data_IF_891705300954
#
_entry.id   IF_891705300954
#
_cell.length_a   1.000
_cell.length_b   1.000
_cell.length_c   1.000
_cell.angle_alpha   90.00
_cell.angle_beta   90.00
_cell.angle_gamma   90.00
#
_symmetry.space_group_name_H-M   'P 1'
#
loop_
_entity.id
_entity.type
_entity.pdbx_description
1 polymer ?
#
# COMPACT_ATOMS: atom_id res chain seq x y z
N UNK A 1 -31.94 6.16 19.93
CA UNK A 1 -32.09 7.98 19.85
C UNK A 1 -31.30 8.62 19.73
N UNK A 2 -31.46 9.71 18.44
CA UNK A 2 -30.54 10.81 17.75
C UNK A 2 -30.37 11.95 18.60
N UNK A 3 -28.82 12.25 18.98
CA UNK A 3 -28.55 13.17 19.18
C UNK A 3 -28.21 14.35 18.28
N UNK A 4 -28.74 15.79 18.16
CA UNK A 4 -28.18 16.88 17.24
C UNK A 4 -27.93 17.95 18.16
N UNK A 5 -26.84 18.79 17.30
CA UNK A 5 -26.42 20.00 18.07
C UNK A 5 -27.90 20.69 16.89
N UNK A 6 -28.15 21.77 17.65
CA UNK A 6 -29.34 22.90 17.13
C UNK A 6 -28.57 24.47 17.29
N UNK A 7 -28.48 24.91 16.37
CA UNK A 7 -28.19 26.57 16.42
C UNK A 7 -29.78 27.41 16.13
N UNK A 8 -29.22 28.51 16.53
CA UNK A 8 -30.14 29.88 15.77
C UNK A 8 -29.84 29.90 14.30
N UNK A 9 -30.61 30.41 13.49
CA UNK A 9 -30.60 30.72 12.27
C UNK A 9 -29.49 31.88 11.96
N UNK A 10 -28.42 31.85 11.29
CA UNK A 10 -27.14 32.86 11.12
C UNK A 10 -26.27 32.78 11.96
N UNK A 11 -26.36 31.84 12.80
CA UNK A 11 -25.51 31.66 14.02
C UNK A 11 -24.48 30.48 14.44
N UNK A 12 -23.14 30.44 14.26
CA UNK A 12 -22.60 29.15 14.28
C UNK A 12 -22.18 29.06 15.96
N UNK A 13 -22.67 29.92 16.61
CA UNK A 13 -21.88 29.69 18.25
C UNK A 13 -23.31 29.39 19.03
N UNK A 14 -23.09 29.09 20.02
CA UNK A 14 -24.33 28.77 21.38
C UNK A 14 -24.73 27.86 20.81
N UNK A 15 -24.53 26.44 20.51
CA UNK A 15 -25.32 25.52 20.30
C UNK A 15 -25.80 24.78 20.98
N UNK A 16 -27.38 24.22 21.20
CA UNK A 16 -27.69 23.34 22.19
C UNK A 16 -27.94 22.00 21.69
N UNK A 17 -27.34 20.69 22.40
CA UNK A 17 -27.15 19.74 22.00
C UNK A 17 -28.82 19.09 22.85
N UNK A 18 -29.86 18.43 21.67
CA UNK A 18 -31.15 17.61 22.04
C UNK A 18 -31.17 15.96 21.40
N UNK A 19 -32.22 15.81 22.26
CA UNK A 19 -32.35 14.51 21.56
C UNK A 19 -33.35 14.83 20.42
N UNK A 20 -33.49 13.94 19.51
CA UNK A 20 -34.34 13.97 18.52
C UNK A 20 -35.83 12.48 18.63
N UNK A 21 -36.86 13.13 19.30
CA UNK A 21 -37.50 11.73 19.13
C UNK A 21 -38.98 12.09 18.71
N UNK A 22 -40.27 11.16 18.37
CA UNK A 22 -41.22 11.81 17.91
C UNK A 22 -41.03 12.38 17.10
N UNK A 23 -42.14 13.17 16.37
CA UNK A 23 -42.20 13.97 15.26
C UNK A 23 -41.58 15.00 14.99
N UNK A 24 -41.61 15.89 13.70
CA UNK A 24 -40.56 17.14 13.24
C UNK A 24 -41.05 18.68 14.68
N UNK A 25 -42.95 18.52 15.15
CA UNK A 25 -43.68 19.13 16.19
C UNK A 25 -42.88 19.06 17.09
N UNK A 26 -42.49 17.92 17.65
CA UNK A 26 -41.82 17.59 18.68
C UNK A 26 -40.41 18.49 19.09
N UNK A 27 -39.50 18.07 17.82
CA UNK A 27 -38.50 18.76 17.69
C UNK A 27 -38.40 19.87 17.83
N UNK A 28 -39.60 20.85 17.10
CA UNK A 28 -39.48 22.27 17.37
C UNK A 28 -39.87 22.85 18.33
N UNK A 29 -41.20 22.07 19.28
CA UNK A 29 -41.25 22.22 20.78
C UNK A 29 -39.56 22.51 21.50
N UNK A 30 -39.03 21.60 21.69
CA UNK A 30 -37.70 21.55 22.02
C UNK A 30 -37.07 22.67 21.81
N UNK A 31 -36.71 22.57 20.25
CA UNK A 31 -36.16 23.93 19.89
C UNK A 31 -36.22 25.25 20.25
N UNK A 32 -37.48 25.61 20.49
CA UNK A 32 -38.31 26.61 20.93
C UNK A 32 -37.93 26.59 22.60
N UNK A 33 -38.12 25.52 23.07
CA UNK A 33 -37.78 25.97 24.46
C UNK A 33 -36.64 26.10 25.38
N UNK A 34 -35.18 25.32 24.45
CA UNK A 34 -33.59 25.36 24.31
C UNK A 34 -32.89 26.35 24.01
N UNK A 35 -33.16 27.08 22.48
CA UNK A 35 -33.02 28.16 22.36
C UNK A 35 -33.73 29.66 22.61
N UNK A 36 -35.22 29.58 23.21
CA UNK A 36 -35.52 30.67 23.67
C UNK A 36 -36.18 31.61 22.55
N UNK A 37 -37.16 30.77 21.54
CA UNK A 37 -37.28 31.08 20.30
C UNK A 37 -38.86 30.33 20.04
N UNK A 38 -39.34 31.31 18.80
CA UNK A 38 -40.40 30.42 18.13
C UNK A 38 -40.22 29.69 17.41
N UNK A 39 -39.32 28.72 17.46
CA UNK A 39 -39.12 27.38 16.44
C UNK A 39 -40.38 26.92 15.48
N UNK A 40 -39.90 27.43 13.57
CA UNK A 40 -40.78 26.96 13.12
C UNK A 40 -40.45 26.24 11.65
N UNK A 41 -39.13 26.27 11.83
CA UNK A 41 -38.19 25.59 10.62
C UNK A 41 -37.08 25.05 10.87
N UNK A 42 -36.54 23.90 10.42
CA UNK A 42 -35.07 23.39 10.69
C UNK A 42 -34.43 23.17 9.66
N UNK A 43 -33.17 23.66 9.21
CA UNK A 43 -32.24 23.40 8.33
C UNK A 43 -31.05 22.90 9.04
N UNK A 44 -30.45 21.85 7.63
CA UNK A 44 -29.73 21.34 7.88
C UNK A 44 -28.05 22.84 7.25
N UNK A 45 -26.95 22.43 7.13
CA UNK A 45 -25.84 23.23 7.43
C UNK A 45 -25.23 23.84 6.06
N UNK A 46 -26.16 23.31 4.88
CA UNK A 46 -26.17 23.81 3.74
C UNK A 46 -27.41 24.86 3.05
N UNK A 47 -28.33 24.85 4.07
CA UNK A 47 -29.46 25.89 3.94
C UNK A 47 -30.72 24.67 3.11
N UNK A 48 -31.05 23.66 3.12
CA UNK A 48 -31.68 21.99 2.83
C UNK A 48 -32.44 22.34 4.22
N UNK A 49 -33.91 22.68 3.74
CA UNK A 49 -35.18 22.44 4.82
C UNK A 49 -35.31 21.14 5.23
N UNK A 50 -35.45 20.82 6.27
CA UNK A 50 -36.01 19.77 7.00
C UNK A 50 -37.54 19.53 6.99
N UNK A 51 -37.95 18.42 6.89
CA UNK A 51 -39.67 18.61 6.67
C UNK A 51 -39.66 17.15 6.92
N UNK A 52 -38.66 16.40 7.10
CA UNK A 52 -39.35 14.74 7.73
C UNK A 52 -37.85 14.70 8.64
N UNK A 53 -38.32 14.39 9.31
CA UNK A 53 -37.21 13.91 10.92
C UNK A 53 -36.32 12.48 10.82
N UNK A 54 -36.87 11.88 9.68
CA UNK A 54 -35.91 10.80 9.14
C UNK A 54 -35.05 10.86 9.09
N UNK A 55 -35.06 12.57 8.45
CA UNK A 55 -33.88 12.46 7.33
C UNK A 55 -32.82 12.75 8.53
N UNK A 56 -32.71 13.14 9.34
CA UNK A 56 -31.87 13.54 10.51
C UNK A 56 -30.86 12.40 10.88
N UNK A 57 -29.61 13.12 11.45
CA UNK A 57 -28.84 11.28 11.61
C UNK A 57 -28.67 12.05 12.96
N UNK A 58 -27.63 10.83 13.53
CA UNK A 58 -26.79 11.02 14.83
C UNK A 58 -25.76 12.35 14.22
N UNK A 59 -25.56 13.08 15.51
CA UNK A 59 -24.51 14.06 15.55
C UNK A 59 -24.87 15.23 14.55
N UNK A 60 -25.91 14.99 14.31
CA UNK A 60 -26.03 16.74 13.02
C UNK A 60 -26.07 17.56 13.29
N UNK A 61 -25.44 18.74 12.56
CA UNK A 61 -25.84 20.45 12.78
C UNK A 61 -26.95 20.94 11.66
N UNK A 62 -28.05 21.27 12.82
CA UNK A 62 -29.08 21.54 12.22
C UNK A 62 -29.53 23.47 13.03
N UNK A 63 -30.44 24.24 11.98
CA UNK A 63 -29.99 25.38 11.90
C UNK A 63 -31.63 25.76 12.50
N UNK A 64 -32.01 26.58 13.25
CA UNK A 64 -33.49 26.63 13.49
C UNK A 64 -34.19 27.84 13.21
N UNK A 65 -35.33 28.15 12.74
CA UNK A 65 -35.60 29.80 12.26
C UNK A 65 -36.95 30.27 12.80
N UNK A 66 -36.83 31.22 13.35
CA UNK A 66 -38.34 31.95 13.44
C UNK A 66 -39.54 32.32 12.02
N UNK A 67 -39.23 32.05 10.99
CA UNK A 67 -40.31 32.45 10.27
C UNK A 67 -39.17 32.84 9.19
N UNK A 68 -38.08 33.46 9.09
CA UNK A 68 -37.14 33.95 8.25
C UNK A 68 -36.38 32.84 7.49
N UNK A 69 -36.02 33.76 6.52
CA UNK A 69 -35.20 32.65 5.63
C UNK A 69 -33.85 32.00 5.94
N UNK A 70 -33.25 31.09 6.09
CA UNK A 70 -31.92 30.41 6.06
C UNK A 70 -30.88 31.09 5.75
N UNK A 71 -30.05 31.73 7.13
CA UNK A 71 -29.07 33.11 6.58
C UNK A 71 -27.53 31.65 7.01
N UNK A 72 -27.42 31.46 5.80
CA UNK A 72 -26.03 30.54 5.61
C UNK A 72 -24.52 31.66 7.22
N UNK A 73 -24.13 30.67 7.89
CA UNK A 73 -23.61 31.57 9.26
C UNK A 73 -22.60 31.70 8.67
N UNK A 74 -22.13 31.15 6.86
CA UNK A 74 -20.68 31.71 6.39
C UNK A 74 -20.70 32.85 6.08
N UNK A 75 -21.95 33.79 5.34
CA UNK A 75 -22.27 34.50 4.45
C UNK A 75 -22.18 36.16 4.95
N UNK A 76 -21.75 36.41 6.19
CA UNK A 76 -21.66 37.48 6.96
C UNK A 76 -20.09 37.66 6.23
N UNK A 77 -19.72 38.62 5.09
CA UNK A 77 -18.88 39.08 4.41
C UNK A 77 -19.30 40.37 3.53
N UNK A 78 -19.65 41.51 4.46
CA UNK A 78 -19.14 43.08 4.25
C UNK A 78 -18.67 43.58 5.21
N UNK A 79 -18.16 44.22 5.49
CA UNK A 79 -16.97 44.59 6.47
C UNK A 79 -17.83 45.95 6.93
N UNK A 80 -17.46 46.13 8.23
CA UNK A 80 -18.13 47.64 8.79
C UNK A 80 -17.03 47.75 9.16
N UNK A 81 -16.47 49.19 8.43
CA UNK A 81 -14.92 49.80 9.01
C UNK A 81 -14.49 50.03 9.79
N UNK A 82 -13.21 49.57 10.40
CA UNK A 82 -12.71 49.51 11.56
C UNK A 82 -13.05 48.41 11.89
N UNK A 83 -12.21 47.02 11.97
CA UNK A 83 -11.12 46.64 13.87
C UNK A 83 -10.30 45.22 12.68
N UNK A 84 -9.10 45.86 13.15
CA UNK A 84 -8.12 44.63 12.87
C UNK A 84 -8.47 43.42 13.61
N UNK A 85 -8.45 42.59 13.14
CA UNK A 85 -8.00 41.18 13.84
C UNK A 85 -8.73 40.47 14.36
N UNK A 86 -9.66 39.26 13.81
CA UNK A 86 -9.72 37.82 14.20
C UNK A 86 -9.29 36.67 13.04
N UNK A 87 -8.05 36.13 13.05
CA UNK A 87 -7.64 35.60 11.63
C UNK A 87 -7.63 34.14 12.10
N UNK A 88 -8.78 33.45 11.74
CA UNK A 88 -8.97 31.59 11.95
C UNK A 88 -7.61 31.16 11.54
N UNK A 89 -6.85 30.51 12.04
CA UNK A 89 -5.64 29.76 11.62
C UNK A 89 -6.06 28.53 10.59
N UNK A 90 -7.02 28.61 9.98
CA UNK A 90 -7.56 28.16 8.59
C UNK A 90 -6.95 28.87 7.30
N UNK A 91 -6.40 27.97 6.73
CA UNK A 91 -6.11 28.11 4.80
C UNK A 91 -6.62 27.30 3.94
N UNK A 92 -6.70 28.12 2.97
CA UNK A 92 -7.10 26.75 1.87
C UNK A 92 -6.39 27.24 0.68
N UNK A 93 -5.11 25.77 0.50
CA UNK A 93 -4.35 25.91 -1.16
C UNK A 93 -5.45 25.31 -1.91
N UNK A 94 -5.20 25.90 -3.30
CA UNK A 94 -5.73 24.90 -4.31
C UNK A 94 -4.28 25.35 -5.05
N UNK A 95 -4.37 23.44 -5.01
CA UNK A 95 -2.67 22.92 -5.77
C UNK A 95 -3.45 22.42 -7.31
N UNK A 96 -3.13 22.69 -8.35
CA UNK A 96 -3.03 22.65 -9.52
C UNK A 96 -4.51 22.16 -9.68
N UNK A 97 -5.35 23.02 -8.84
CA UNK A 97 -7.09 22.93 -9.65
C UNK A 97 -7.93 22.03 -8.20
N UNK A 98 -6.96 21.56 -7.73
CA UNK A 98 -7.70 20.79 -6.55
C UNK A 98 -7.36 21.72 -5.11
N UNK A 99 -8.55 21.87 -4.28
CA UNK A 99 -8.52 22.27 -2.45
C UNK A 99 -8.06 21.88 -1.82
N UNK A 100 -7.23 21.86 -0.72
CA UNK A 100 -6.86 21.40 0.28
C UNK A 100 -7.07 22.19 2.03
N UNK A 101 -7.68 21.62 2.57
CA UNK A 101 -7.66 22.70 3.80
C UNK A 101 -6.66 22.22 4.95
N UNK A 102 -5.95 23.40 5.44
CA UNK A 102 -5.14 23.19 6.43
C UNK A 102 -4.70 24.33 7.74
N UNK A 103 -4.28 24.15 8.89
CA UNK A 103 -3.93 25.22 9.69
C UNK A 103 -2.56 26.16 8.60
N UNK A 104 -2.11 27.07 9.29
CA UNK A 104 -0.85 27.76 9.35
C UNK A 104 0.08 27.16 10.15
N UNK A 105 -0.25 26.61 11.05
CA UNK A 105 0.52 25.64 12.08
C UNK A 105 0.99 24.44 11.85
N UNK A 106 0.24 24.03 10.97
CA UNK A 106 0.37 22.42 10.19
C UNK A 106 1.92 23.18 8.93
N UNK A 107 1.50 24.22 8.17
CA UNK A 107 2.62 24.57 7.26
C UNK A 107 3.83 24.91 7.56
N UNK A 108 3.99 25.25 8.90
CA UNK A 108 5.34 26.42 9.57
C UNK A 108 5.54 25.68 10.43
N UNK A 109 5.31 24.59 11.36
CA UNK A 109 5.45 24.20 12.53
C UNK A 109 7.05 23.02 11.84
N UNK A 110 6.58 22.20 11.63
CA UNK A 110 7.29 21.11 11.26
C UNK A 110 8.78 20.89 10.18
N UNK A 111 8.71 21.90 9.16
CA UNK A 111 9.81 22.61 8.24
C UNK A 111 9.71 24.01 7.86
N UNK A 112 10.41 24.20 9.80
CA UNK A 112 10.39 25.71 9.53
C UNK A 112 11.13 26.33 8.29
N UNK A 113 11.89 25.94 7.67
CA UNK A 113 13.04 26.09 6.85
C UNK A 113 12.24 26.05 5.13
N UNK A 114 11.04 25.25 5.21
CA UNK A 114 10.70 24.69 4.04
C UNK A 114 10.12 26.08 2.73
N UNK A 115 9.84 25.65 1.91
CA UNK A 115 8.76 26.97 0.82
C UNK A 115 7.63 27.02 1.75
N UNK A 116 6.91 26.11 2.23
CA UNK A 116 5.53 26.21 2.30
C UNK A 116 5.56 27.43 3.84
N UNK A 117 6.50 26.98 4.93
CA UNK A 117 6.83 27.72 6.16
C UNK A 117 7.22 29.12 5.80
N UNK A 118 8.19 29.41 4.96
CA UNK A 118 8.54 30.58 4.12
C UNK A 118 7.20 31.17 3.60
N UNK A 119 6.40 30.58 3.02
CA UNK A 119 5.41 31.72 2.00
C UNK A 119 3.73 32.10 3.13
N UNK A 120 4.28 31.43 4.83
CA UNK A 120 2.87 31.29 5.40
C UNK A 120 3.30 31.92 7.09
N UNK A 121 4.84 32.20 7.13
CA UNK A 121 5.71 32.55 8.03
C UNK A 121 5.07 34.23 8.65
N UNK A 122 4.76 34.97 7.59
CA UNK A 122 4.88 36.49 7.74
C UNK A 122 2.95 36.69 7.30
N UNK A 123 2.52 37.62 7.91
CA UNK A 123 1.81 38.35 7.09
C UNK A 123 1.83 39.16 6.36
N UNK A 124 2.26 38.73 4.75
CA UNK A 124 2.19 40.14 4.07
C UNK A 124 2.98 40.18 3.43
N UNK A 125 4.33 39.04 3.13
CA UNK A 125 5.41 39.45 3.05
C UNK A 125 5.98 38.51 1.35
N UNK A 126 4.25 37.40 0.89
CA UNK A 126 4.64 37.08 -0.17
C UNK A 126 3.38 37.58 -0.71
N UNK A 127 3.33 38.27 -2.01
CA UNK A 127 2.13 38.35 -2.70
C UNK A 127 1.16 37.04 -3.36
N UNK A 128 1.31 36.32 -2.87
CA UNK A 128 0.25 35.11 -2.96
C UNK A 128 -0.37 35.07 -3.77
N UNK A 129 -0.92 34.71 -4.98
CA UNK A 129 -1.82 34.95 -5.86
C UNK A 129 -3.23 33.87 -5.17
N UNK A 130 -3.65 34.33 -5.00
CA UNK A 130 -5.33 33.81 -3.88
C UNK A 130 -6.00 34.03 -5.57
N UNK A 131 -7.15 32.50 -5.58
CA UNK A 131 -8.26 32.70 -5.97
C UNK A 131 -9.24 33.69 -5.64
N UNK A 132 -10.39 33.80 -6.69
CA UNK A 132 -11.67 34.60 -6.13
C UNK A 132 -12.22 34.23 -4.57
N UNK A 133 -12.12 33.00 -3.94
CA UNK A 133 -12.68 32.35 -2.50
C UNK A 133 -11.08 32.41 -1.50
N UNK A 134 -10.53 33.14 -1.85
CA UNK A 134 -9.20 33.24 -1.01
C UNK A 134 -8.20 32.35 -0.54
N UNK A 135 -7.94 31.05 -1.96
CA UNK A 135 -7.08 30.16 -2.03
C UNK A 135 -6.06 30.45 -2.23
N UNK A 136 -4.75 30.48 -1.88
CA UNK A 136 -3.43 30.01 -2.47
C UNK A 136 -3.35 29.31 -3.38
N UNK A 137 -3.16 29.74 -4.71
CA UNK A 137 -2.67 28.83 -5.64
C UNK A 137 -1.12 28.84 -5.49
N UNK A 138 -0.95 27.31 -6.03
CA UNK A 138 0.27 26.59 -5.88
C UNK A 138 -0.05 25.70 -7.30
N UNK A 139 0.77 26.15 -8.18
CA UNK A 139 0.90 25.51 -9.78
C UNK A 139 1.54 24.47 -9.59
N UNK A 140 1.12 23.41 -8.70
CA UNK A 140 2.21 21.76 -8.59
C UNK A 140 0.58 21.00 -8.95
N UNK A 141 1.52 19.60 -8.90
CA UNK A 141 0.58 18.18 -8.91
C UNK A 141 -0.37 18.02 -7.69
N UNK A 142 -1.53 17.75 -7.29
CA UNK A 142 -2.43 17.54 -6.22
C UNK A 142 -1.99 15.79 -5.67
N UNK A 143 -1.48 15.02 -6.73
CA UNK A 143 -1.54 13.72 -6.60
C UNK A 143 -0.39 13.70 -5.69
N UNK A 144 0.36 14.73 -5.82
CA UNK A 144 1.66 14.18 -4.92
C UNK A 144 1.47 14.98 -3.86
N UNK A 145 0.86 16.02 -3.79
CA UNK A 145 1.44 17.16 -2.71
C UNK A 145 0.82 16.65 -1.36
N UNK A 146 -0.61 15.70 -1.76
CA UNK A 146 -1.82 15.04 -0.44
C UNK A 146 -0.71 14.47 0.44
N UNK A 147 0.30 13.53 -0.10
CA UNK A 147 1.36 12.69 1.24
C UNK A 147 1.88 13.82 1.59
N UNK A 148 2.68 14.88 1.26
CA UNK A 148 3.43 15.99 2.18
C UNK A 148 2.45 16.85 2.98
N UNK A 149 1.18 16.89 2.50
CA UNK A 149 0.01 17.97 3.60
C UNK A 149 -0.12 16.62 4.72
N UNK A 150 -0.20 15.71 4.37
CA UNK A 150 -0.29 14.55 5.27
C UNK A 150 0.90 14.32 6.04
N UNK A 151 2.25 14.37 5.67
CA UNK A 151 2.99 14.32 6.49
C UNK A 151 3.34 15.68 7.83
N UNK A 152 3.25 16.80 7.29
CA UNK A 152 3.04 17.92 7.86
C UNK A 152 1.97 18.08 8.80
N UNK A 153 1.18 17.26 8.84
CA UNK A 153 -0.21 17.27 10.05
C UNK A 153 0.21 16.43 11.19
N UNK A 154 0.86 15.03 10.56
CA UNK A 154 1.21 13.72 11.81
C UNK A 154 2.30 13.33 11.72
N UNK A 155 2.92 13.81 10.89
CA UNK A 155 4.70 13.12 10.66
C UNK A 155 5.25 11.74 9.95
N UNK A 156 4.10 11.29 9.92
CA UNK A 156 4.15 9.79 9.02
C UNK A 156 4.11 9.73 7.82
N UNK A 157 5.06 8.94 7.22
CA UNK A 157 4.89 8.82 5.20
C UNK A 157 3.40 7.77 5.13
N UNK A 158 2.70 8.18 4.66
CA UNK A 158 1.41 7.34 4.61
C UNK A 158 1.19 7.66 2.84
N UNK A 159 1.13 6.69 2.32
CA UNK A 159 1.24 6.76 0.71
C UNK A 159 0.52 6.09 0.13
N UNK A 160 -0.96 5.97 -0.66
CA UNK A 160 -1.79 5.04 -0.84
C UNK A 160 -1.44 4.42 -1.96
N UNK A 161 -1.84 3.26 -2.77
CA UNK A 161 -1.22 2.28 -3.28
C UNK A 161 -1.78 2.88 -4.58
N UNK A 162 -0.59 2.35 -5.75
CA UNK A 162 -1.12 2.89 -6.64
C UNK A 162 0.02 4.85 -7.50
N UNK A 163 -0.05 5.69 -6.17
CA UNK A 163 1.17 6.53 -6.20
C UNK A 163 2.42 6.72 -6.44
N UNK A 164 3.38 7.11 -6.96
CA UNK A 164 4.53 6.93 -7.63
C UNK A 164 5.64 7.46 -6.41
N UNK A 165 6.22 6.85 -5.54
CA UNK A 165 6.85 7.61 -4.34
C UNK A 165 7.87 8.69 -5.07
N UNK A 166 8.16 8.70 -6.39
CA UNK A 166 9.42 9.27 -7.00
C UNK A 166 8.89 10.70 -7.19
N UNK A 167 7.05 10.44 -7.58
CA UNK A 167 6.52 12.30 -7.78
C UNK A 167 6.25 12.81 -6.32
N UNK A 168 6.00 12.12 -5.31
CA UNK A 168 6.18 12.10 -4.36
C UNK A 168 7.99 13.00 -3.32
N UNK A 169 8.51 12.57 -3.99
CA UNK A 169 10.05 13.10 -3.98
C UNK A 169 10.14 14.23 -4.59
N UNK A 170 10.31 14.59 -5.80
CA UNK A 170 9.92 15.26 -6.26
C UNK A 170 9.11 16.73 -6.17
N UNK A 171 8.03 16.18 -5.48
CA UNK A 171 7.48 17.38 -4.58
C UNK A 171 8.54 17.46 -3.62
N UNK A 172 8.45 17.21 -2.61
CA UNK A 172 9.07 17.16 -1.19
C UNK A 172 10.39 18.10 -1.43
N UNK A 173 11.52 17.85 -2.21
CA UNK A 173 12.10 18.40 -2.64
C UNK A 173 12.13 19.72 -3.35
N UNK A 174 11.07 19.80 -4.20
CA UNK A 174 10.54 21.41 -4.62
C UNK A 174 9.86 22.44 -3.39
N UNK A 175 9.52 22.03 -2.12
CA UNK A 175 9.14 22.23 -1.25
C UNK A 175 9.70 22.67 0.05
N UNK A 176 11.00 21.82 -0.17
CA UNK A 176 12.30 22.25 0.65
C UNK A 176 11.64 21.30 2.19
N UNK A 177 11.24 20.06 2.12
CA UNK A 177 10.57 19.30 3.24
C UNK A 177 11.86 18.11 3.40
N UNK A 178 13.00 18.49 3.97
CA UNK A 178 14.02 17.87 3.84
C UNK A 178 13.81 16.83 4.72
N UNK A 179 13.12 16.52 5.80
CA UNK A 179 12.71 15.51 6.82
C UNK A 179 12.61 14.04 6.04
N UNK A 180 11.17 15.09 5.27
CA UNK A 180 10.25 13.93 4.39
C UNK A 180 10.87 12.84 3.66
N UNK A 181 12.06 13.93 2.79
CA UNK A 181 13.09 13.34 1.46
C UNK A 181 14.23 12.69 2.20
N UNK A 182 14.46 12.56 3.09
CA UNK A 182 15.66 11.14 3.99
C UNK A 182 14.56 10.12 3.83
N UNK A 183 13.29 10.23 4.34
CA UNK A 183 12.34 9.00 4.47
C UNK A 183 12.47 8.60 3.55
N UNK A 184 11.67 9.63 2.56
CA UNK A 184 11.48 8.95 1.11
C UNK A 184 12.75 8.36 0.51
N UNK A 185 13.57 8.63 0.38
CA UNK A 185 15.07 8.51 -0.30
C UNK A 185 15.32 7.31 0.56
N UNK A 186 14.84 6.71 1.95
CA UNK A 186 15.01 5.08 2.34
C UNK A 186 13.67 4.25 1.65
N UNK A 187 12.74 4.88 1.77
CA UNK A 187 11.74 3.96 1.63
C UNK A 187 11.90 3.53 -0.21
N UNK A 188 12.38 4.40 -1.07
CA UNK A 188 12.38 4.56 -1.90
C UNK A 188 13.42 3.19 -2.51
N UNK A 189 14.75 3.30 -1.61
CA UNK A 189 15.86 2.25 -1.40
C UNK A 189 15.54 1.24 -1.14
N UNK A 190 14.52 1.14 0.00
CA UNK A 190 14.35 -0.46 0.49
C UNK A 190 13.19 -1.07 -0.39
N UNK A 191 12.38 -0.14 -1.60
CA UNK A 191 11.41 -0.92 -2.01
C UNK A 191 11.73 -1.33 -3.62
N UNK A 192 13.53 -0.75 -4.08
CA UNK A 192 14.31 -1.07 -5.11
C UNK A 192 14.58 -2.95 -4.63
N UNK A 193 14.45 -3.70 -5.76
CA UNK A 193 15.17 -5.25 -5.59
C UNK A 193 16.76 -4.49 -5.16
N UNK A 194 17.73 -5.07 -4.48
CA UNK A 194 19.60 -4.94 -4.58
C UNK A 194 19.69 -4.96 -6.02
N UNK A 195 20.31 -4.19 -6.41
CA UNK A 195 21.02 -4.42 -7.57
C UNK A 195 22.37 -5.14 -7.48
N UNK A 196 22.66 -5.32 -6.38
CA UNK A 196 23.75 -6.44 -6.21
C UNK A 196 22.81 -7.55 -5.90
N UNK A 197 24.04 -9.02 -6.38
CA UNK A 197 23.60 -10.44 -6.08
C UNK A 197 23.27 -10.63 -4.78
N UNK A 198 23.27 -10.05 -3.43
CA UNK A 198 23.76 -10.25 -2.37
C UNK A 198 22.56 -11.77 -2.10
N UNK A 199 22.80 -12.37 -1.43
CA UNK A 199 21.93 -13.44 -0.47
C UNK A 199 20.83 -12.99 0.17
N UNK A 200 19.18 -13.01 -0.25
CA UNK A 200 18.47 -12.60 0.30
C UNK A 200 18.26 -13.17 1.52
N UNK A 201 17.70 -12.29 2.72
CA UNK A 201 17.50 -13.18 3.93
C UNK A 201 16.67 -14.28 4.09
N UNK A 202 16.44 -14.78 5.17
CA UNK A 202 14.90 -15.89 5.75
C UNK A 202 14.01 -14.53 5.41
N UNK A 203 14.40 -13.64 6.62
CA UNK A 203 12.68 -12.62 6.99
C UNK A 203 12.41 -12.29 5.23
N UNK A 204 13.14 -11.95 4.26
CA UNK A 204 12.79 -11.34 2.81
C UNK A 204 12.16 -12.39 1.86
N UNK A 205 13.12 -13.52 2.37
CA UNK A 205 12.16 -14.40 1.65
C UNK A 205 10.92 -15.02 2.11
N UNK A 206 11.05 -15.17 3.38
CA UNK A 206 9.34 -15.44 4.16
C UNK A 206 8.46 -14.29 3.69
N UNK A 207 9.14 -12.90 3.50
CA UNK A 207 8.07 -11.56 3.13
C UNK A 207 7.69 -11.63 1.10
N UNK A 208 8.28 -12.21 0.56
CA UNK A 208 8.51 -12.60 -0.78
C UNK A 208 7.24 -13.50 -0.82
N UNK A 209 7.46 -14.90 0.11
CA UNK A 209 6.51 -15.73 0.19
C UNK A 209 4.93 -15.28 0.17
N UNK A 210 4.81 -14.73 1.52
CA UNK A 210 3.77 -14.05 1.49
C UNK A 210 3.04 -13.34 0.89
N UNK A 211 3.80 -12.68 0.44
CA UNK A 211 3.15 -11.37 -0.87
C UNK A 211 3.11 -11.89 -2.04
N UNK A 212 3.54 -12.69 -2.01
CA UNK A 212 3.38 -13.76 -3.80
C UNK A 212 2.27 -14.29 -3.71
N UNK A 213 1.12 -13.79 -4.56
CA UNK A 213 -0.36 -14.57 -4.59
C UNK A 213 -0.24 -15.93 -5.03
N UNK A 214 -1.46 -16.77 -4.25
CA UNK A 214 -1.03 -18.64 -4.74
C UNK A 214 -1.85 -18.73 -6.10
N UNK A 215 -1.84 -17.87 -7.03
CA UNK A 215 -1.84 -18.09 -8.35
C UNK A 215 -0.59 -17.90 -9.09
N UNK A 216 0.21 -16.95 -8.64
CA UNK A 216 1.64 -16.91 -9.53
C UNK A 216 2.45 -17.47 -9.32
N UNK A 217 3.45 -17.81 -10.62
CA UNK A 217 4.72 -18.43 -10.18
C UNK A 217 5.87 -18.06 -9.46
N UNK A 218 6.10 -18.66 -8.28
CA UNK A 218 7.30 -18.17 -7.14
C UNK A 218 8.92 -18.38 -8.34
N UNK A 219 9.06 -17.26 -8.22
CA UNK A 219 10.47 -16.97 -9.18
C UNK A 219 12.11 -16.49 -8.22
N UNK A 220 12.10 -17.77 -8.16
CA UNK A 220 13.94 -18.10 -7.14
C UNK A 220 14.96 -17.58 -8.18
N UNK A 221 14.56 -17.11 -9.03
CA UNK A 221 16.23 -17.51 -10.42
C UNK A 221 17.45 -17.18 -9.54
N UNK A 222 18.69 -17.85 -9.60
CA UNK A 222 19.82 -17.19 -9.27
C UNK A 222 19.77 -17.61 -7.74
N UNK A 223 18.73 -18.21 -6.79
CA UNK A 223 18.73 -17.89 -5.63
C UNK A 223 19.64 -18.76 -4.67
N UNK A 224 20.15 -18.70 -3.71
CA UNK A 224 21.20 -19.59 -2.75
C UNK A 224 20.32 -20.39 -1.81
N UNK A 225 19.81 -21.39 -2.19
CA UNK A 225 18.70 -22.97 -1.64
C UNK A 225 19.95 -23.81 -0.89
N UNK A 226 20.78 -23.71 -0.35
CA UNK A 226 22.19 -24.33 0.37
C UNK A 226 21.49 -25.19 1.43
N UNK A 227 21.29 -26.59 1.20
CA UNK A 227 20.86 -27.17 2.32
C UNK A 227 19.34 -26.68 2.58
N UNK A 228 18.88 -26.72 1.73
CA UNK A 228 17.18 -25.99 2.33
C UNK A 228 16.18 -27.32 2.44
N UNK A 229 15.15 -27.67 2.78
CA UNK A 229 14.36 -28.78 3.42
C UNK A 229 12.81 -28.30 3.23
N UNK A 230 12.51 -28.97 1.63
CA UNK A 230 11.36 -28.66 1.63
C UNK A 230 10.59 -29.85 1.13
N UNK A 231 10.40 -30.85 2.08
CA UNK A 231 9.77 -31.92 2.36
C UNK A 231 8.29 -31.74 2.02
N UNK A 232 7.87 -32.84 1.22
CA UNK A 232 6.22 -33.01 0.51
C UNK A 232 5.77 -31.18 0.37
N UNK A 233 7.07 -30.71 -0.25
CA UNK A 233 6.28 -28.95 -0.74
C UNK A 233 5.44 -28.81 -1.88
N UNK A 234 4.85 -28.40 -2.32
CA UNK A 234 4.22 -27.59 -3.64
C UNK A 234 4.80 -26.40 -4.13
N UNK A 235 6.04 -26.92 -4.90
CA UNK A 235 6.29 -25.58 -6.13
C UNK A 235 5.75 -26.20 -7.54
N UNK A 236 4.93 -26.14 -7.91
CA UNK A 236 4.79 -26.68 -9.54
C UNK A 236 4.10 -25.47 -10.03
N UNK A 237 5.29 -25.24 -11.37
CA UNK A 237 5.49 -24.07 -12.39
C UNK A 237 6.80 -22.91 -11.36
N UNK A 238 7.32 -23.57 -10.09
CA UNK A 238 8.13 -22.40 -9.66
C UNK A 238 9.66 -22.28 -10.81
N UNK A 239 9.83 -20.92 -10.91
CA UNK A 239 11.28 -20.90 -12.09
C UNK A 239 12.23 -20.77 -10.62
N UNK A 240 13.08 -22.00 -10.85
CA UNK A 240 14.36 -22.22 -10.21
C UNK A 240 15.47 -22.32 -10.85
N UNK A 241 15.50 -21.58 -12.21
CA UNK A 241 16.66 -21.56 -13.16
C UNK A 241 17.63 -21.25 -12.09
N UNK A 242 18.86 -21.87 -12.36
CA UNK A 242 20.27 -21.40 -12.16
C UNK A 242 20.65 -21.32 -10.57
N UNK A 243 19.70 -21.97 -9.85
CA UNK A 243 19.76 -22.02 -8.21
C UNK A 243 20.94 -22.77 -7.79
N UNK A 244 21.22 -22.35 -6.50
CA UNK A 244 22.28 -23.49 -6.19
C UNK A 244 21.71 -23.96 -4.85
N UNK A 245 21.73 -25.12 -4.61
CA UNK A 245 21.36 -26.19 -3.46
C UNK A 245 22.35 -27.11 -3.29
N UNK A 246 23.39 -26.81 -3.58
CA UNK A 246 25.01 -27.27 -3.12
C UNK A 246 25.71 -26.48 -1.66
N UNK A 247 25.32 -27.06 -0.51
CA UNK A 247 25.72 -27.05 1.21
C UNK A 247 27.54 -27.09 0.78
N UNK A 248 28.13 -26.17 0.53
CA UNK A 248 29.83 -26.45 1.24
C UNK A 248 30.22 -27.22 2.56
N UNK A 249 29.34 -27.36 3.40
CA UNK A 249 29.30 -27.91 4.62
C UNK A 249 28.99 -29.76 3.96
N UNK A 250 28.00 -30.05 3.27
CA UNK A 250 27.80 -31.73 2.62
C UNK A 250 26.12 -32.20 3.26
N UNK A 251 25.54 -30.80 3.71
CA UNK A 251 24.08 -30.73 3.91
C UNK A 251 23.73 -30.99 2.36
N UNK A 252 22.99 -32.00 2.04
CA UNK A 252 22.15 -32.30 0.59
C UNK A 252 20.53 -31.33 0.78
N UNK A 253 20.45 -30.81 -0.04
CA UNK A 253 19.14 -30.29 0.03
C UNK A 253 18.09 -31.38 -0.21
N UNK A 254 17.17 -31.19 0.63
CA UNK A 254 16.14 -32.29 0.70
C UNK A 254 14.55 -31.89 -0.04
N UNK A 255 14.16 -32.46 -0.79
CA UNK A 255 12.82 -32.18 -1.57
C UNK A 255 12.20 -33.24 -2.15
N UNK A 256 12.31 -34.18 -0.70
CA UNK A 256 11.41 -36.07 -1.10
C UNK A 256 10.05 -35.14 -0.55
N UNK A 257 9.51 -36.11 -1.97
CA UNK A 257 7.74 -36.22 -1.93
C UNK A 257 7.30 -34.88 -2.58
N UNK A 258 7.78 -33.73 -2.63
CA UNK A 258 7.65 -32.04 -3.01
C UNK A 258 6.58 -32.98 -4.92
N UNK A 259 5.98 -31.71 -4.89
CA UNK A 259 5.37 -31.48 -5.98
C UNK A 259 6.20 -30.17 -6.52
N UNK A 260 6.83 -30.49 -7.89
CA UNK A 260 7.37 -29.77 -8.88
C UNK A 260 7.59 -30.00 -10.06
N UNK A 261 5.77 -30.26 -10.66
CA UNK A 261 5.47 -30.37 -11.74
C UNK A 261 5.31 -29.17 -12.56
N UNK A 262 5.94 -29.26 -13.60
CA UNK A 262 6.49 -27.77 -14.54
C UNK A 262 7.53 -27.18 -14.50
N UNK A 263 8.08 -27.41 -12.88
CA UNK A 263 9.28 -26.67 -12.64
C UNK A 263 10.09 -26.30 -13.82
N UNK A 264 10.89 -24.79 -13.42
CA UNK A 264 11.94 -25.16 -14.25
C UNK A 264 12.84 -24.56 -13.85
N UNK A 265 14.12 -25.92 -13.75
CA UNK A 265 15.38 -25.70 -12.78
C UNK A 265 16.33 -25.71 -13.56
N UNK A 266 16.07 -25.45 -15.22
CA UNK A 266 17.44 -25.02 -16.18
C UNK A 266 18.76 -24.29 -15.52
N UNK A 267 19.80 -25.55 -15.59
CA UNK A 267 21.47 -24.61 -14.95
C UNK A 267 21.60 -24.74 -13.81
N UNK A 268 20.91 -25.38 -12.82
CA UNK A 268 20.84 -25.57 -11.09
C UNK A 268 21.58 -26.28 -10.85
N UNK A 269 22.37 -26.04 -9.84
CA UNK A 269 23.68 -26.97 -9.03
C UNK A 269 22.51 -27.75 -7.95
N UNK A 270 22.67 -29.16 -7.76
CA UNK A 270 21.79 -30.10 -7.30
C UNK A 270 22.52 -30.95 -6.74
N UNK A 271 24.00 -31.19 -6.64
CA UNK A 271 24.78 -32.25 -6.36
C UNK A 271 24.76 -32.87 -5.11
N UNK A 272 24.11 -33.98 -5.12
CA UNK A 272 23.60 -34.71 -3.87
C UNK A 272 22.17 -34.68 -3.59
N UNK A 273 21.41 -33.90 -3.90
CA UNK A 273 19.90 -33.74 -3.52
C UNK A 273 18.97 -34.48 -3.86
N UNK A 274 18.61 -34.72 -2.38
CA UNK A 274 17.05 -35.81 -2.27
C UNK A 274 15.83 -35.29 -2.76
N UNK A 275 15.61 -36.12 -4.16
CA UNK A 275 14.35 -35.83 -5.08
C UNK A 275 13.48 -37.26 -4.53
N UNK A 276 13.42 -37.91 -3.94
CA UNK A 276 12.88 -39.38 -3.88
C UNK A 276 11.63 -39.02 -3.96
N UNK A 277 10.83 -39.99 -4.61
CA UNK A 277 9.38 -39.98 -4.72
C UNK A 277 8.26 -38.60 -5.01
N UNK A 278 9.75 -37.70 -5.76
CA UNK A 278 8.78 -36.43 -6.29
C UNK A 278 8.15 -35.99 -7.15
N UNK A 279 7.43 -35.47 -7.52
CA UNK A 279 6.86 -35.56 -8.72
C UNK A 279 7.47 -34.01 -9.57
N UNK A 280 8.16 -34.58 -10.32
CA UNK A 280 8.78 -33.51 -11.39
C UNK A 280 8.13 -33.81 -13.03
N UNK A 281 6.69 -34.16 -13.26
CA UNK A 281 6.50 -33.74 -14.43
C UNK A 281 6.54 -32.91 -14.89
N UNK A 282 7.14 -33.10 -16.58
CA UNK A 282 7.26 -31.86 -17.30
C UNK A 282 7.99 -30.43 -16.93
N UNK A 283 9.07 -30.89 -15.97
CA UNK A 283 9.95 -29.83 -15.56
C UNK A 283 10.62 -30.13 -16.48
N UNK A 284 11.75 -28.60 -16.67
CA UNK A 284 12.94 -28.61 -17.60
C UNK A 284 14.46 -28.92 -16.55
N UNK A 285 15.06 -29.54 -16.82
CA UNK A 285 16.08 -30.07 -16.11
C UNK A 285 17.77 -29.89 -16.73
N UNK A 286 17.13 -29.07 -18.02
CA UNK A 286 18.73 -28.79 -18.98
C UNK A 286 19.92 -28.85 -18.00
N UNK A 287 21.03 -29.12 -18.26
CA UNK A 287 22.29 -27.89 -17.97
C UNK A 287 22.51 -28.65 -16.23
N UNK A 288 21.37 -29.04 -15.74
CA UNK A 288 21.73 -29.01 -14.41
C UNK A 288 23.25 -30.13 -13.83
N UNK A 289 23.34 -30.02 -12.61
CA UNK A 289 24.56 -30.82 -12.19
C UNK A 289 23.26 -31.28 -10.90
N UNK A 290 23.30 -32.94 -11.23
CA UNK A 290 22.49 -34.17 -10.62
C UNK A 290 23.68 -35.09 -10.12
N UNK A 291 25.14 -35.05 -10.04
CA UNK A 291 25.57 -36.23 -9.51
C UNK A 291 25.52 -36.40 -7.51
N UNK A 292 25.24 -37.78 -7.54
CA UNK A 292 24.95 -38.54 -6.58
C UNK A 292 23.54 -37.97 -5.96
N UNK A 293 22.65 -37.35 -6.60
CA UNK A 293 21.34 -37.25 -6.80
C UNK A 293 20.67 -37.85 -6.54
N UNK A 294 19.45 -38.28 -5.25
CA UNK A 294 18.46 -39.73 -5.32
C UNK A 294 17.25 -39.26 -5.74
N UNK A 295 17.09 -39.86 -6.68
CA UNK A 295 15.76 -39.74 -8.01
C UNK A 295 15.18 -41.18 -7.88
N UNK A 296 15.13 -41.48 -6.72
CA UNK A 296 14.72 -43.26 -6.64
C UNK A 296 12.97 -42.75 -6.27
N UNK A 297 11.79 -43.55 -7.03
CA UNK A 297 10.52 -43.45 -7.78
C UNK A 297 10.17 -41.91 -7.92
N UNK A 298 11.07 -41.29 -8.48
CA UNK A 298 10.78 -39.55 -8.77
C UNK A 298 9.90 -40.05 -10.13
N UNK A 299 8.83 -39.28 -10.33
CA UNK A 299 8.22 -39.11 -11.35
C UNK A 299 9.10 -38.25 -12.87
N UNK A 300 9.50 -38.55 -13.83
CA UNK A 300 10.36 -37.92 -14.33
C UNK A 300 9.91 -37.58 -15.86
N UNK A 301 8.57 -37.98 -16.12
CA UNK A 301 7.70 -38.32 -17.28
C UNK A 301 7.81 -36.99 -17.54
N UNK A 302 8.07 -36.53 -19.34
CA UNK A 302 8.23 -35.56 -20.23
C UNK A 302 9.48 -34.95 -19.54
N UNK A 303 10.19 -35.08 -19.00
CA UNK A 303 11.23 -34.16 -17.94
C UNK A 303 12.51 -33.93 -19.53
N UNK A 304 12.75 -32.98 -19.23
CA UNK A 304 14.06 -32.46 -20.55
C UNK A 304 15.04 -32.61 -19.49
N UNK A 305 16.20 -33.64 -19.75
CA UNK A 305 17.25 -33.59 -18.95
C UNK A 305 18.72 -33.48 -19.65
N UNK A 306 18.60 -32.95 -21.11
CA UNK A 306 19.66 -32.78 -22.09
C UNK A 306 20.80 -31.84 -21.07
N UNK A 307 21.95 -32.30 -21.40
CA UNK A 307 23.33 -31.74 -21.01
C UNK A 307 23.35 -31.56 -19.38
N UNK A 308 22.56 -32.63 -18.60
CA UNK A 308 22.55 -32.94 -17.71
C UNK A 308 24.27 -33.98 -17.08
N UNK A 309 24.92 -33.44 -15.87
CA UNK A 309 25.60 -34.35 -15.19
C UNK A 309 25.11 -35.40 -14.06
N UNK A 310 24.73 -36.74 -14.58
CA UNK A 310 23.96 -37.98 -13.68
C UNK A 310 25.08 -38.82 -12.96
N UNK A 311 26.01 -38.82 -12.59
CA UNK A 311 27.38 -39.58 -12.34
C UNK A 311 27.00 -39.90 -10.44
N UNK A 312 26.64 -41.20 -10.67
CA UNK A 312 26.47 -41.27 -9.46
C UNK A 312 24.74 -41.78 -9.01
N UNK A 313 24.03 -40.73 -9.92
CA UNK A 313 22.55 -40.42 -9.65
C UNK A 313 22.28 -41.93 -9.44
N UNK A 314 20.94 -42.20 -8.72
CA UNK A 314 19.85 -43.06 -7.99
C UNK A 314 18.93 -42.24 -8.89
N UNK A 315 18.56 -43.41 -9.74
CA UNK A 315 17.01 -43.45 -10.43
C UNK A 315 16.30 -44.56 -10.65
N UNK A 316 16.36 -45.40 -9.45
CA UNK A 316 15.78 -46.87 -8.82
C UNK A 316 14.78 -46.78 -8.96
N UNK A 317 13.34 -47.18 -10.25
CA UNK A 317 12.37 -47.19 -10.03
C UNK A 317 11.32 -45.87 -10.23
N UNK A 318 11.95 -44.94 -10.89
CA UNK A 318 11.85 -43.68 -11.21
C UNK A 318 10.70 -43.63 -13.20
N UNK A 319 9.64 -42.71 -12.98
CA UNK A 319 9.35 -43.06 -14.11
C UNK A 319 9.87 -42.11 -15.06
N UNK A 320 10.58 -42.54 -16.19
CA UNK A 320 11.18 -41.78 -17.20
C UNK A 320 10.19 -41.85 -18.83
N UNK A 321 9.26 -42.14 -18.39
CA UNK A 321 8.61 -42.24 -19.92
C UNK A 321 8.48 -41.10 -20.17
N UNK A 322 9.14 -40.83 -21.76
CA UNK A 322 9.07 -39.33 -22.46
C UNK A 322 10.32 -38.79 -21.87
N UNK A 323 10.73 -39.24 -21.15
CA UNK A 323 11.99 -37.99 -21.18
C UNK A 323 13.65 -38.00 -21.57
N UNK A 324 13.87 -36.90 -21.74
CA UNK A 324 14.95 -36.28 -22.80
C UNK A 324 16.04 -36.83 -22.06
N UNK A 325 17.20 -37.57 -22.52
CA UNK A 325 18.60 -37.43 -22.08
C UNK A 325 19.82 -37.14 -23.32
N UNK A 326 19.54 -36.25 -23.85
CA UNK A 326 20.92 -36.03 -24.89
C UNK A 326 22.01 -35.05 -24.51
N UNK A 327 23.01 -35.01 -25.01
CA UNK A 327 24.33 -34.27 -24.49
C UNK A 327 24.61 -34.38 -22.91
N UNK A 328 24.47 -35.72 -22.65
CA UNK A 328 24.77 -35.90 -21.11
C UNK A 328 26.11 -36.06 -20.77
N UNK A 329 26.85 -35.17 -19.77
CA UNK A 329 28.02 -34.85 -19.60
C UNK A 329 29.13 -36.38 -19.20
N UNK A 330 28.12 -37.30 -18.47
CA UNK A 330 28.63 -38.88 -18.21
C UNK A 330 27.35 -39.81 -18.51
N UNK A 331 27.58 -40.95 -19.38
CA UNK A 331 27.06 -41.49 -19.59
C UNK A 331 26.29 -42.33 -18.60
N UNK A 332 24.60 -42.78 -18.82
CA UNK A 332 24.13 -43.10 -17.17
C UNK A 332 24.50 -44.65 -17.30
N UNK A 333 25.21 -44.93 -15.98
CA UNK A 333 25.43 -46.41 -15.93
C UNK A 333 23.95 -47.08 -15.07
N UNK A 334 23.18 -47.60 -16.27
CA UNK A 334 22.21 -47.75 -16.32
C UNK A 334 21.87 -49.62 -15.76
N UNK A 335 23.17 -49.80 -15.03
CA UNK A 335 22.74 -51.43 -14.47
C UNK A 335 22.26 -51.23 -12.61
N UNK A 336 21.51 -50.79 -12.72
CA UNK A 336 20.10 -50.51 -11.33
C UNK A 336 19.04 -49.61 -11.81
N UNK A 337 18.67 -49.86 -13.04
CA UNK A 337 17.33 -49.18 -13.34
C UNK A 337 16.43 -49.92 -14.79
N UNK A 338 16.36 -51.09 -14.57
CA UNK A 338 15.16 -52.08 -15.09
C UNK A 338 14.69 -52.69 -14.75
N UNK A 339 13.59 -52.50 -14.38
CA UNK A 339 11.93 -53.58 -14.17
C UNK A 339 10.82 -52.12 -13.74
#
# INVERSE_FOLDING_TARGET
>A
MRRVTLFLNGSPKNGKVVAVYGTLSDLLSVASSKLGIKATSVYNGKGGLIDDIALIRDDDVLFVCEGEPFIDPQTDSKPPEGLSGSHTDWLTLNVGGRYFTTTRSTLVNKEPDSMLAHMFKDKGVWGNKQDHRGAFLIDRSPEYFEPILNYLRHGQLIVNDGINLLGVLEEARFFGIDSLIQHLEVAIKNSQPPEDHSPISRKEFVRFLLATPTKSELRCQCANLQGVKMLCSNAEGASLKLCNFEDPSGLKANLEGANLKGVDMEGSQMTGINLRVATLKNAKLKNCNLRGATLAGTDLENCDLSGCDLQEANLRGSNVKGAIFEEMLTPLHMSQSVR
#
